data_IF_130523285903
#
_entry.id   IF_130523285903
#
_cell.length_a   1.000
_cell.length_b   1.000
_cell.length_c   1.000
_cell.angle_alpha   90.00
_cell.angle_beta   90.00
_cell.angle_gamma   90.00
#
_symmetry.space_group_name_H-M   'P 1'
#
loop_
_entity.id
_entity.type
_entity.pdbx_description
1 polymer ?
#
# COMPACT_ATOMS: atom_id res chain seq x y z
N UNK A 1 50.43 57.11 20.98
CA UNK A 1 49.13 56.26 21.33
C UNK A 1 48.21 55.83 20.15
N UNK A 2 47.88 56.51 19.70
CA UNK A 2 46.27 56.24 18.59
C UNK A 2 46.75 55.26 17.38
N UNK A 3 48.39 55.44 16.66
CA UNK A 3 48.57 54.06 16.20
C UNK A 3 48.59 52.76 16.45
N UNK A 4 49.01 52.78 17.86
CA UNK A 4 48.89 51.16 18.43
C UNK A 4 47.49 50.56 18.87
N UNK A 5 46.80 51.68 18.89
CA UNK A 5 45.54 50.98 19.04
C UNK A 5 44.53 50.58 17.87
N UNK A 6 44.72 50.79 16.54
CA UNK A 6 44.81 50.76 14.94
C UNK A 6 45.34 49.40 15.11
N UNK A 7 46.17 49.45 14.99
CA UNK A 7 47.16 48.04 15.15
C UNK A 7 46.10 46.70 15.42
N UNK A 8 45.65 46.81 17.16
CA UNK A 8 45.23 46.10 17.74
C UNK A 8 43.58 45.61 17.45
N UNK A 9 43.40 46.72 17.10
CA UNK A 9 41.98 46.77 16.18
C UNK A 9 41.48 45.96 14.73
N UNK A 10 42.71 46.12 14.04
CA UNK A 10 43.19 45.18 13.15
C UNK A 10 43.14 43.88 12.83
N UNK A 11 44.14 43.47 13.71
CA UNK A 11 44.20 42.16 14.26
C UNK A 11 43.45 41.64 14.66
N UNK A 12 42.59 42.39 15.83
CA UNK A 12 41.24 41.64 16.47
C UNK A 12 40.22 41.23 15.42
N UNK A 13 39.98 42.30 13.95
CA UNK A 13 39.27 41.74 13.39
C UNK A 13 39.21 40.68 11.96
N UNK A 14 41.01 40.71 11.74
CA UNK A 14 41.57 39.55 11.28
C UNK A 14 41.17 38.21 12.34
N UNK A 15 41.47 38.39 13.16
CA UNK A 15 41.11 36.81 14.36
C UNK A 15 39.71 36.33 13.98
N UNK A 16 38.73 37.44 13.88
CA UNK A 16 37.18 37.29 14.12
C UNK A 16 36.57 36.45 12.81
N UNK A 17 37.60 36.90 11.36
CA UNK A 17 37.39 35.91 9.89
C UNK A 17 38.11 34.80 9.95
N UNK A 18 39.00 34.56 10.68
CA UNK A 18 39.40 33.19 10.46
C UNK A 18 38.88 32.05 11.76
N UNK A 19 37.49 32.64 12.20
CA UNK A 19 36.75 31.65 12.79
C UNK A 19 35.90 30.49 11.57
N UNK A 20 35.62 29.12 11.57
CA UNK A 20 35.47 28.68 10.91
C UNK A 20 33.48 28.68 11.23
N UNK A 21 32.72 28.62 10.71
CA UNK A 21 31.81 29.33 10.88
C UNK A 21 31.18 28.03 11.53
N UNK A 22 30.56 28.16 12.68
CA UNK A 22 30.12 26.42 13.72
C UNK A 22 29.08 26.09 12.45
N UNK A 23 30.02 24.86 12.11
CA UNK A 23 29.72 23.27 11.63
C UNK A 23 27.73 23.43 11.85
N UNK A 24 26.76 23.67 11.09
CA UNK A 24 25.56 23.98 10.84
C UNK A 24 25.37 21.85 11.28
N UNK A 25 25.46 22.01 12.74
CA UNK A 25 24.86 20.19 12.52
C UNK A 25 23.65 19.95 12.18
N UNK A 26 23.41 19.31 10.97
CA UNK A 26 22.19 18.69 10.35
C UNK A 26 21.82 17.92 11.52
N UNK A 27 20.22 18.68 12.11
CA UNK A 27 19.14 17.67 13.24
C UNK A 27 19.20 16.75 12.51
N UNK A 28 19.49 15.84 13.67
CA UNK A 28 19.62 14.09 13.93
C UNK A 28 17.78 13.73 13.07
N UNK A 29 17.90 13.29 11.78
CA UNK A 29 16.33 12.58 11.15
C UNK A 29 15.85 11.55 12.01
N UNK A 30 14.70 11.74 12.70
CA UNK A 30 13.92 13.24 12.36
C UNK A 30 13.79 13.71 13.36
N UNK A 31 13.94 15.02 12.83
CA UNK A 31 13.39 15.95 13.58
C UNK A 31 11.51 16.89 13.57
N UNK A 32 10.65 16.40 12.39
CA UNK A 32 9.57 16.93 12.16
C UNK A 32 8.74 15.64 11.78
N UNK A 33 7.63 15.68 11.64
CA UNK A 33 6.71 14.35 11.65
C UNK A 33 6.69 14.07 9.93
N UNK A 34 6.30 12.75 9.75
CA UNK A 34 6.75 12.30 8.77
C UNK A 34 5.33 11.60 7.83
N UNK A 35 5.15 11.94 7.01
CA UNK A 35 3.63 11.95 6.21
C UNK A 35 4.47 10.52 5.52
N UNK A 36 2.82 9.82 5.38
CA UNK A 36 2.69 7.94 4.75
C UNK A 36 1.36 8.98 3.92
N UNK A 37 1.99 8.65 2.20
CA UNK A 37 0.73 9.22 1.24
C UNK A 37 0.21 7.72 1.30
N UNK A 38 -1.17 7.70 1.09
CA UNK A 38 -1.88 6.47 0.83
C UNK A 38 -2.84 6.78 -0.51
N UNK A 39 -2.26 5.83 -1.32
CA UNK A 39 -3.28 6.28 -2.68
C UNK A 39 -4.68 6.18 -2.82
N UNK A 40 -5.09 5.22 -2.02
CA UNK A 40 -6.52 4.98 -1.60
C UNK A 40 -7.35 5.53 -0.46
N UNK A 41 -8.83 5.67 -0.98
CA UNK A 41 -9.69 5.83 0.63
C UNK A 41 -9.26 5.10 1.62
N UNK A 42 -9.57 5.98 2.80
CA UNK A 42 -9.52 5.09 4.29
C UNK A 42 -10.37 3.97 4.41
N UNK A 43 -9.76 2.90 4.94
CA UNK A 43 -10.72 1.67 5.53
C UNK A 43 -10.30 0.51 4.40
N UNK A 44 -9.67 0.83 3.16
CA UNK A 44 -9.19 -0.29 2.41
C UNK A 44 -7.76 -1.02 2.95
N UNK A 45 -7.08 -2.48 2.44
CA UNK A 45 -5.97 -2.78 2.69
C UNK A 45 -4.80 -2.17 3.09
N UNK A 46 -4.05 -1.14 2.19
CA UNK A 46 -3.32 -0.72 1.98
C UNK A 46 -3.34 0.71 2.97
N UNK A 47 -4.82 1.25 3.25
CA UNK A 47 -4.74 2.44 4.59
C UNK A 47 -4.62 1.27 5.77
N UNK A 48 -5.30 0.42 6.59
CA UNK A 48 -4.71 -0.24 7.46
C UNK A 48 -4.02 -0.33 7.42
N UNK A 49 -2.60 -1.20 6.61
CA UNK A 49 -1.21 -1.58 6.65
C UNK A 49 -0.25 0.32 6.75
N UNK A 50 -0.65 1.23 6.21
CA UNK A 50 -0.21 2.20 6.80
C UNK A 50 -0.13 2.27 7.88
N UNK A 51 -1.49 2.49 8.56
CA UNK A 51 -2.34 2.91 9.50
C UNK A 51 -1.29 2.19 10.54
N UNK A 52 -1.06 1.17 10.17
CA UNK A 52 -0.35 0.06 11.80
C UNK A 52 1.00 0.67 11.40
N UNK A 53 1.59 1.23 10.71
CA UNK A 53 3.19 1.27 10.59
C UNK A 53 3.33 2.80 11.19
N UNK A 54 2.18 4.04 10.69
CA UNK A 54 2.21 5.43 11.14
C UNK A 54 1.56 4.92 13.00
N UNK A 55 0.89 4.05 13.73
CA UNK A 55 0.81 4.13 14.98
C UNK A 55 1.79 3.73 15.86
N UNK A 56 2.95 3.13 15.49
CA UNK A 56 4.11 2.52 16.36
C UNK A 56 5.36 2.98 15.57
N UNK A 57 5.55 3.47 14.19
CA UNK A 57 6.57 3.83 14.28
C UNK A 57 7.27 5.87 15.08
N UNK A 58 6.06 6.45 15.49
CA UNK A 58 6.54 7.22 16.66
C UNK A 58 7.21 6.80 17.80
N UNK A 59 7.08 6.11 18.37
CA UNK A 59 7.70 5.00 19.66
C UNK A 59 9.16 4.72 19.09
N UNK A 60 9.25 4.47 17.90
CA UNK A 60 10.55 4.06 17.11
C UNK A 60 11.86 5.56 17.00
N UNK A 61 10.85 5.75 16.61
CA UNK A 61 12.19 7.17 15.63
C UNK A 61 11.96 8.87 16.14
N UNK A 62 10.97 9.07 17.54
CA UNK A 62 10.51 9.81 18.34
C UNK A 62 9.96 11.13 17.79
N UNK A 63 9.56 10.69 16.64
CA UNK A 63 8.39 11.96 15.30
C UNK A 63 7.17 11.14 15.17
N UNK A 64 6.04 12.21 14.93
CA UNK A 64 4.84 12.15 14.93
C UNK A 64 5.09 11.29 13.03
N UNK A 65 3.56 10.50 13.03
CA UNK A 65 3.51 9.95 11.77
C UNK A 65 2.58 10.04 11.45
N UNK A 66 2.06 10.20 10.45
CA UNK A 66 0.58 10.62 9.84
C UNK A 66 0.31 10.45 8.53
N UNK A 67 -0.97 9.69 8.30
CA UNK A 67 -1.25 9.13 7.05
C UNK A 67 -2.32 9.90 6.30
N UNK A 68 -1.93 9.90 4.78
CA UNK A 68 -2.62 11.47 3.73
C UNK A 68 -3.22 10.71 3.56
N UNK A 69 -4.10 10.35 2.69
CA UNK A 69 -5.49 9.37 1.78
C UNK A 69 -5.56 10.45 0.55
N UNK A 70 -4.62 9.79 -0.46
CA UNK A 70 -4.90 11.12 -2.11
C UNK A 70 -4.83 9.63 -3.27
N UNK A 71 -6.21 9.64 -3.47
CA UNK A 71 -7.12 8.23 -4.27
C UNK A 71 -7.23 9.04 -5.51
N UNK A 72 -7.07 8.64 -6.11
CA UNK A 72 -7.37 8.67 -7.68
C UNK A 72 -6.41 8.70 -8.67
N UNK A 73 -6.80 8.30 -10.12
CA UNK A 73 -6.01 7.82 -11.52
C UNK A 73 -5.34 6.30 -11.18
N UNK A 74 -6.20 5.42 -10.71
CA UNK A 74 -5.15 4.10 -9.91
C UNK A 74 -4.00 4.33 -9.66
N UNK A 75 -3.43 5.23 -8.72
CA UNK A 75 -2.68 5.38 -7.95
C UNK A 75 -1.79 6.72 -8.32
N UNK A 76 -1.85 6.85 -9.73
CA UNK A 76 -1.08 7.86 -10.18
C UNK A 76 -1.04 9.03 -10.15
N UNK A 77 -1.81 9.98 -9.30
CA UNK A 77 -2.00 11.02 -8.56
C UNK A 77 -1.40 11.20 -7.27
N UNK A 78 -1.04 10.16 -6.11
CA UNK A 78 -0.95 9.91 -5.05
C UNK A 78 1.56 9.89 -5.52
N UNK A 79 1.65 9.04 -6.52
CA UNK A 79 2.40 8.76 -6.74
C UNK A 79 3.43 9.87 -7.73
N UNK A 80 2.38 10.82 -8.43
CA UNK A 80 2.94 12.01 -9.02
C UNK A 80 3.52 13.25 -7.70
N UNK A 81 2.70 13.07 -6.53
CA UNK A 81 2.96 14.03 -5.56
C UNK A 81 4.22 13.45 -4.72
N UNK A 82 4.47 11.77 -4.49
CA UNK A 82 5.91 11.59 -3.66
C UNK A 82 6.54 11.90 -4.89
N UNK A 83 7.10 11.72 -6.17
CA UNK A 83 7.94 11.78 -7.28
C UNK A 83 8.31 13.36 -7.12
N UNK A 84 7.61 14.28 -6.82
CA UNK A 84 7.82 15.95 -6.66
C UNK A 84 8.01 16.50 -5.48
N UNK A 85 8.08 15.51 -4.45
CA UNK A 85 8.50 15.46 -2.83
C UNK A 85 9.50 15.69 -2.61
N UNK A 86 10.48 16.42 -1.85
CA UNK A 86 11.90 16.49 -1.34
C UNK A 86 12.13 14.98 -1.00
N UNK A 87 13.72 14.77 -1.05
CA UNK A 87 14.15 13.39 -0.68
C UNK A 87 14.84 13.90 0.57
N UNK A 88 13.94 14.02 1.26
CA UNK A 88 14.49 13.79 2.79
C UNK A 88 14.43 13.52 3.84
N UNK A 89 13.45 12.37 2.87
CA UNK A 89 12.61 11.27 4.21
C UNK A 89 11.16 11.59 4.59
N UNK A 90 11.26 12.78 4.87
CA UNK A 90 9.87 12.84 5.77
C UNK A 90 8.37 12.98 4.86
N UNK A 91 8.39 12.55 3.25
CA UNK A 91 7.41 11.92 2.60
C UNK A 91 7.56 10.75 1.64
N UNK A 92 7.10 9.48 2.67
CA UNK A 92 7.22 8.61 1.89
C UNK A 92 5.22 8.10 1.64
N UNK A 93 5.16 6.85 0.59
CA UNK A 93 4.45 6.20 -0.23
C UNK A 93 3.93 4.95 0.66
N UNK A 94 2.91 4.51 0.16
CA UNK A 94 2.50 2.95 0.65
C UNK A 94 2.16 3.22 -0.91
N UNK A 95 3.23 1.63 -1.29
CA UNK A 95 2.84 1.36 -2.59
C UNK A 95 2.71 0.29 -2.85
N UNK A 96 2.23 -0.39 -3.92
CA UNK A 96 1.17 -1.85 -4.12
C UNK A 96 1.46 -2.30 -5.67
N UNK A 97 1.05 -3.08 -5.83
CA UNK A 97 0.90 -3.77 -6.95
C UNK A 97 0.27 -2.78 -8.20
N UNK A 98 -0.70 -1.96 -8.06
CA UNK A 98 -0.74 -1.47 -8.51
C UNK A 98 -0.16 0.03 -9.36
N UNK A 99 1.05 0.44 -8.16
CA UNK A 99 2.21 0.94 -8.21
C UNK A 99 3.18 0.46 -9.71
N UNK A 100 3.72 -0.44 -9.45
CA UNK A 100 4.37 -1.42 -10.48
C UNK A 100 3.41 -1.82 -11.99
N UNK A 101 2.21 -2.05 -11.38
CA UNK A 101 1.56 -2.30 -13.31
C UNK A 101 1.14 -0.78 -14.03
N UNK A 102 1.60 0.27 -13.19
CA UNK A 102 0.85 1.52 -13.98
C UNK A 102 1.77 2.06 -15.17
N UNK A 103 2.60 1.03 -15.74
CA UNK A 103 3.87 1.38 -17.05
C UNK A 103 3.17 0.70 -18.01
N UNK A 104 2.60 -0.37 -17.39
CA UNK A 104 1.58 -1.27 -18.77
C UNK A 104 0.01 -0.74 -19.12
N UNK A 105 -0.17 0.34 -18.15
CA UNK A 105 -1.81 0.24 -18.05
C UNK A 105 -1.77 1.98 -18.40
N UNK A 106 -0.97 2.92 -18.45
CA UNK A 106 -0.97 3.81 -18.79
C UNK A 106 -0.13 4.22 -20.15
N UNK A 107 -0.37 5.24 -21.29
CA UNK A 107 0.54 5.39 -21.94
C UNK A 107 1.49 6.47 -21.83
N UNK A 108 0.85 7.35 -21.12
CA UNK A 108 2.28 8.05 -20.33
C UNK A 108 1.57 8.36 -19.02
N UNK A 109 3.23 8.19 -17.90
CA UNK A 109 2.90 8.87 -16.73
C UNK A 109 3.65 10.10 -16.22
N UNK A 110 3.22 10.98 -15.40
CA UNK A 110 3.60 11.66 -15.19
C UNK A 110 5.45 11.68 -14.06
N UNK A 111 5.63 10.30 -14.03
CA UNK A 111 6.62 10.50 -13.35
C UNK A 111 7.48 9.07 -13.83
N UNK A 112 8.72 8.17 -13.95
CA UNK A 112 9.34 7.09 -14.25
C UNK A 112 9.12 6.36 -13.10
N UNK A 113 8.30 5.35 -12.96
CA UNK A 113 8.48 4.07 -12.34
C UNK A 113 10.12 3.51 -11.50
N UNK A 114 10.95 3.48 -12.28
CA UNK A 114 12.32 3.02 -11.89
C UNK A 114 12.86 3.98 -11.58
N UNK A 115 12.77 5.10 -11.63
CA UNK A 115 14.01 6.53 -11.80
C UNK A 115 13.63 7.12 -10.73
N UNK A 116 12.20 7.69 -10.01
CA UNK A 116 12.14 8.70 -9.26
C UNK A 116 11.81 7.98 -8.19
N UNK A 117 12.33 7.36 -7.81
CA UNK A 117 11.41 6.12 -6.13
C UNK A 117 12.88 5.25 -5.72
N UNK A 118 12.88 5.09 -4.50
CA UNK A 118 13.76 4.52 -3.91
C UNK A 118 12.70 3.20 -2.91
N UNK A 119 13.26 2.23 -2.92
CA UNK A 119 12.41 0.95 -1.95
C UNK A 119 12.97 1.73 -0.37
N UNK A 120 11.88 1.40 0.42
CA UNK A 120 12.28 1.93 2.01
C UNK A 120 11.51 0.44 2.60
N UNK A 121 10.65 -0.30 2.16
CA UNK A 121 10.57 -2.04 2.87
C UNK A 121 9.37 -2.60 2.84
N UNK A 122 9.29 -3.38 2.89
CA UNK A 122 7.95 -4.40 2.85
C UNK A 122 7.53 -4.18 4.22
N UNK A 123 6.15 -3.75 3.96
CA UNK A 123 4.75 -3.64 4.75
C UNK A 123 4.73 -5.30 5.09
N UNK A 124 4.09 -5.63 3.98
CA UNK A 124 3.15 -7.12 3.59
C UNK A 124 3.07 -7.69 2.66
N UNK A 125 2.50 -8.78 2.71
CA UNK A 125 2.33 -9.65 1.54
C UNK A 125 0.96 -10.04 2.16
N UNK A 126 -0.07 -9.82 1.30
CA UNK A 126 -1.63 -9.82 2.06
C UNK A 126 -2.55 -11.00 0.79
N UNK A 127 -2.61 -12.28 0.73
CA UNK A 127 -3.48 -12.57 0.47
C UNK A 127 -4.71 -12.14 0.24
N UNK A 128 -5.45 -12.34 -0.51
CA UNK A 128 -7.21 -12.17 -2.01
C UNK A 128 -8.13 -13.26 -1.28
N UNK A 129 -9.32 -12.97 -0.26
CA UNK A 129 -10.80 -13.99 -0.06
C UNK A 129 -11.32 -13.66 -1.38
N UNK A 130 -11.72 -14.55 -1.96
CA UNK A 130 -12.97 -14.43 -2.72
C UNK A 130 -14.34 -14.61 -1.89
N UNK A 131 -14.65 -13.38 -1.81
CA UNK A 131 -15.96 -13.35 -1.18
C UNK A 131 -17.53 -13.10 -2.18
N UNK A 132 -18.37 -13.55 -1.55
CA UNK A 132 -19.78 -13.37 -2.25
C UNK A 132 -20.69 -12.91 -1.50
N UNK A 133 -21.49 -11.87 -1.16
CA UNK A 133 -23.03 -11.54 -0.32
C UNK A 133 -23.58 -13.13 -0.04
N UNK A 134 -24.10 -13.00 0.50
CA UNK A 134 -25.07 -14.61 1.74
C UNK A 134 -26.04 -14.82 0.12
N UNK A 135 -26.58 -13.58 -0.46
CA UNK A 135 -27.54 -13.75 -1.02
C UNK A 135 -27.13 -14.62 -2.28
N UNK A 136 -26.00 -14.71 -2.56
CA UNK A 136 -25.79 -15.57 -4.01
C UNK A 136 -25.59 -16.77 -3.66
N UNK A 137 -26.49 -17.78 -4.06
CA UNK A 137 -26.79 -19.19 -3.81
C UNK A 137 -25.13 -20.19 -4.21
N UNK A 138 -23.97 -19.63 -3.50
CA UNK A 138 -22.88 -20.47 -3.98
C UNK A 138 -22.19 -20.50 -2.82
N UNK A 139 -21.89 -21.59 -2.46
CA UNK A 139 -21.04 -21.87 -1.29
C UNK A 139 -19.32 -22.33 -1.62
N UNK A 140 -19.33 -22.54 -2.62
CA UNK A 140 -17.72 -23.24 -3.10
C UNK A 140 -17.06 -22.03 -4.48
N UNK A 141 -15.66 -22.34 -4.86
CA UNK A 141 -15.65 -21.99 -5.89
C UNK A 141 -15.75 -22.59 -7.10
N UNK A 142 -16.52 -23.74 -7.06
CA UNK A 142 -16.71 -24.59 -7.99
C UNK A 142 -17.98 -24.60 -8.35
N UNK A 143 -18.82 -24.34 -6.85
CA UNK A 143 -20.08 -23.72 -7.60
C UNK A 143 -20.25 -21.99 -8.57
N UNK A 144 -19.72 -21.35 -7.55
CA UNK A 144 -19.49 -20.09 -8.74
C UNK A 144 -19.23 -20.30 -10.16
N UNK A 145 -18.22 -21.09 -10.57
CA UNK A 145 -17.77 -21.27 -11.87
C UNK A 145 -18.77 -21.68 -12.82
N UNK A 146 -19.49 -22.42 -11.49
CA UNK A 146 -20.92 -23.57 -12.64
C UNK A 146 -21.91 -22.42 -12.96
N UNK A 147 -22.21 -21.18 -11.52
CA UNK A 147 -23.22 -20.24 -12.26
C UNK A 147 -22.64 -19.46 -12.87
N UNK A 148 -21.37 -19.09 -12.83
CA UNK A 148 -20.80 -17.90 -14.17
C UNK A 148 -20.86 -18.61 -15.44
N UNK A 149 -20.50 -20.09 -15.62
CA UNK A 149 -20.51 -20.69 -16.98
C UNK A 149 -22.38 -21.13 -17.10
N UNK A 150 -23.30 -21.03 -16.51
CA UNK A 150 -24.52 -21.38 -17.16
C UNK A 150 -24.86 -19.79 -17.39
N UNK A 151 -24.33 -18.63 -17.06
CA UNK A 151 -24.72 -17.19 -16.98
C UNK A 151 -23.86 -15.82 -17.61
N UNK A 152 -23.35 -16.47 -18.41
CA UNK A 152 -21.81 -15.79 -19.30
C UNK A 152 -21.85 -14.33 -19.66
N UNK A 153 -21.76 -13.04 -18.70
CA UNK A 153 -21.38 -11.65 -18.62
C UNK A 153 -22.92 -11.34 -17.68
N UNK A 154 -23.74 -11.55 -16.93
CA UNK A 154 -24.91 -11.90 -15.77
C UNK A 154 -24.48 -11.28 -14.71
N UNK A 155 -23.11 -12.09 -14.34
CA UNK A 155 -22.70 -11.60 -12.89
C UNK A 155 -21.98 -10.54 -12.93
N UNK A 156 -21.98 -9.94 -12.18
CA UNK A 156 -20.90 -8.88 -11.80
C UNK A 156 -19.71 -8.95 -10.70
N UNK A 157 -18.54 -8.10 -10.83
CA UNK A 157 -18.46 -8.36 -9.50
C UNK A 157 -17.32 -6.74 -9.37
N UNK A 158 -17.52 -6.78 -8.22
CA UNK A 158 -16.50 -5.45 -7.52
C UNK A 158 -15.29 -5.24 -7.46
N UNK A 159 -14.10 -4.10 -7.82
CA UNK A 159 -13.08 -4.08 -7.14
C UNK A 159 -12.78 -2.68 -7.01
N UNK A 160 -11.18 -2.51 -6.60
CA UNK A 160 -10.84 -1.01 -5.81
C UNK A 160 -10.56 -0.28 -6.93
N UNK A 161 -10.94 -0.56 -8.32
CA UNK A 161 -10.44 0.23 -9.92
C UNK A 161 -9.80 -0.18 -10.76
N UNK A 162 -9.57 0.21 -12.06
CA UNK A 162 -8.87 -0.34 -12.88
C UNK A 162 -7.58 -1.13 -12.17
N UNK A 163 -6.61 -1.83 -12.95
CA UNK A 163 -5.18 -1.88 -12.43
C UNK A 163 -5.09 -2.26 -11.21
N UNK A 164 -6.08 -2.10 -9.98
CA UNK A 164 -6.35 -2.57 -8.98
C UNK A 164 -5.98 -4.25 -8.59
N UNK A 165 -5.12 -4.59 -7.78
CA UNK A 165 -5.02 -5.85 -7.36
C UNK A 165 -6.51 -6.61 -7.43
N UNK A 166 -7.29 -6.14 -6.35
CA UNK A 166 -8.62 -6.81 -6.94
C UNK A 166 -8.97 -7.25 -8.58
N UNK A 167 -8.95 -6.34 -9.03
CA UNK A 167 -9.32 -6.46 -10.65
C UNK A 167 -8.36 -7.18 -11.02
N UNK A 168 -7.21 -7.29 -10.82
CA UNK A 168 -6.38 -8.05 -11.73
C UNK A 168 -6.18 -9.11 -11.17
N UNK A 169 -6.55 -9.89 -9.68
CA UNK A 169 -6.94 -11.23 -9.90
C UNK A 169 -8.39 -11.99 -9.77
N UNK A 170 -9.16 -10.96 -10.42
CA UNK A 170 -10.37 -11.34 -10.41
C UNK A 170 -10.10 -11.85 -12.27
N UNK A 171 -9.23 -11.15 -13.12
CA UNK A 171 -8.97 -10.92 -14.52
C UNK A 171 -8.40 -12.34 -14.75
N UNK A 172 -7.40 -12.58 -13.37
CA UNK A 172 -6.59 -14.01 -13.54
C UNK A 172 -7.14 -15.12 -13.31
N UNK A 173 -8.66 -15.05 -12.59
CA UNK A 173 -9.61 -15.71 -11.66
C UNK A 173 -10.60 -16.26 -13.08
N UNK A 174 -10.94 -14.90 -13.59
CA UNK A 174 -11.70 -15.51 -14.98
C UNK A 174 -11.14 -16.33 -16.44
N UNK A 175 -10.00 -16.22 -16.09
CA UNK A 175 -8.88 -16.65 -17.80
C UNK A 175 -8.92 -17.91 -16.85
N UNK A 176 -8.36 -18.29 -15.64
CA UNK A 176 -8.25 -19.30 -15.61
C UNK A 176 -9.67 -20.29 -15.21
N UNK A 177 -10.40 -19.88 -14.90
CA UNK A 177 -11.16 -20.46 -14.69
C UNK A 177 -12.56 -20.59 -16.04
N UNK A 178 -12.04 -19.52 -17.01
CA UNK A 178 -12.87 -20.12 -18.25
C UNK A 178 -14.59 -19.59 -18.15
N UNK A 179 -14.73 -17.91 -17.46
CA UNK A 179 -15.82 -17.55 -16.95
C UNK A 179 -15.86 -16.03 -17.27
N UNK A 180 -17.19 -15.77 -17.75
CA UNK A 180 -16.68 -14.09 -17.84
C UNK A 180 -17.96 -13.68 -17.06
N UNK A 181 -17.19 -12.67 -16.36
CA UNK A 181 -17.68 -11.42 -15.16
C UNK A 181 -17.55 -9.96 -15.31
N UNK A 182 -18.40 -9.30 -15.60
CA UNK A 182 -18.53 -8.11 -16.07
C UNK A 182 -18.16 -7.44 -14.43
N UNK A 183 -17.11 -6.27 -15.09
CA UNK A 183 -15.95 -5.47 -14.21
C UNK A 183 -17.18 -4.57 -13.25
N UNK A 184 -17.36 -4.02 -12.41
CA UNK A 184 -17.53 -2.62 -11.91
C UNK A 184 -16.75 -2.18 -11.15
N UNK A 185 -15.77 -0.82 -11.64
CA UNK A 185 -14.84 -0.27 -10.91
C UNK A 185 -15.03 0.30 -10.12
N UNK A 186 -14.55 0.92 -8.53
CA UNK A 186 -14.78 1.50 -7.68
C UNK A 186 -13.42 2.43 -7.27
N UNK A 187 -13.71 3.76 -6.22
CA UNK A 187 -12.18 4.75 -6.29
C UNK A 187 -12.18 3.75 -5.06
N UNK A 188 -11.56 2.91 -4.90
CA UNK A 188 -10.73 2.28 -3.71
C UNK A 188 -11.56 0.42 -3.34
N UNK A 189 -11.02 -0.01 -2.16
CA UNK A 189 -12.26 -1.15 -1.74
C UNK A 189 -13.21 -0.89 -0.97
N UNK A 190 -12.75 0.29 0.02
CA UNK A 190 -13.85 0.25 1.01
C UNK A 190 -15.18 0.69 0.40
N UNK A 191 -15.19 1.62 -0.74
CA UNK A 191 -16.61 1.78 -1.18
C UNK A 191 -17.34 0.87 -2.18
N UNK A 192 -16.60 -0.18 -2.45
CA UNK A 192 -16.55 -1.53 -3.38
C UNK A 192 -17.34 -2.88 -2.47
N UNK A 193 -16.74 -2.83 -1.09
CA UNK A 193 -17.01 -3.46 0.04
C UNK A 193 -18.19 -3.50 0.44
N UNK A 194 -18.28 -2.26 0.52
CA UNK A 194 -19.51 -1.74 1.55
C UNK A 194 -20.90 -1.87 0.23
N UNK A 195 -20.59 -2.07 -1.14
CA UNK A 195 -21.51 -2.20 -2.27
C UNK A 195 -21.97 -3.47 -2.34
N UNK A 196 -21.25 -4.42 -1.97
CA UNK A 196 -21.36 -5.90 -1.91
C UNK A 196 -21.99 -6.05 -0.23
N UNK A 197 -21.33 -5.87 0.85
CA UNK A 197 -22.24 -5.77 1.90
C UNK A 197 -23.87 -5.40 2.20
N UNK A 198 -23.91 -4.37 1.24
CA UNK A 198 -25.04 -4.09 0.78
C UNK A 198 -25.76 -4.85 -0.02
N UNK A 199 -25.36 -6.05 -0.56
CA UNK A 199 -25.84 -6.80 -1.66
C UNK A 199 -26.17 -5.86 -3.28
N UNK A 200 -25.79 -4.68 -3.44
CA UNK A 200 -25.24 -4.31 -4.98
C UNK A 200 -24.68 -5.03 -5.82
N UNK A 201 -23.58 -5.26 -5.65
CA UNK A 201 -22.86 -6.43 -6.12
C UNK A 201 -22.62 -7.57 -5.29
N UNK A 202 -22.58 -8.70 -5.95
CA UNK A 202 -22.50 -10.18 -4.98
C UNK A 202 -20.87 -10.89 -4.75
N UNK A 203 -19.73 -10.19 -5.64
CA UNK A 203 -18.82 -10.58 -5.70
C UNK A 203 -17.35 -9.80 -5.63
N UNK A 204 -16.28 -10.48 -5.24
CA UNK A 204 -15.33 -9.67 -4.81
C UNK A 204 -14.20 -10.64 -4.57
N UNK A 205 -12.50 -9.92 -5.20
CA UNK A 205 -12.01 -10.60 -4.13
C UNK A 205 -11.32 -9.40 -3.33
N UNK A 206 -11.25 -9.50 -2.24
CA UNK A 206 -10.59 -7.88 -1.05
C UNK A 206 -9.85 -9.04 -0.37
N UNK A 207 -8.81 -8.50 0.48
CA UNK A 207 -7.66 -8.78 1.27
C UNK A 207 -7.79 -8.78 2.68
N UNK A 208 -6.99 -9.65 3.45
CA UNK A 208 -7.76 -10.30 4.59
C UNK A 208 -8.54 -8.92 5.71
N UNK A 209 -7.51 -8.03 5.91
CA UNK A 209 -7.76 -6.91 6.99
C UNK A 209 -9.24 -6.75 6.90
N UNK A 210 -9.53 -5.84 5.65
CA UNK A 210 -11.07 -5.56 6.03
C UNK A 210 -12.11 -6.54 5.60
N UNK A 211 -12.08 -7.78 5.39
CA UNK A 211 -12.39 -8.62 5.05
C UNK A 211 -12.84 -9.51 6.24
N UNK A 212 -11.88 -9.65 7.17
CA UNK A 212 -11.95 -11.05 8.28
C UNK A 212 -13.63 -10.83 9.17
N UNK A 213 -13.66 -9.56 9.55
CA UNK A 213 -14.50 -9.16 10.60
C UNK A 213 -15.79 -9.55 9.91
N UNK A 214 -16.27 -9.25 8.50
CA UNK A 214 -17.28 -9.31 8.06
C UNK A 214 -17.45 -10.86 7.13
N UNK A 215 -16.68 -11.67 7.24
CA UNK A 215 -16.88 -13.32 6.89
C UNK A 215 -17.16 -13.76 8.30
N UNK A 216 -16.14 -13.62 9.91
CA UNK A 216 -16.83 -13.97 10.80
C UNK A 216 -18.63 -13.92 11.35
N UNK A 217 -18.54 -12.41 10.94
CA UNK A 217 -19.85 -12.47 10.98
C UNK A 217 -20.96 -12.84 10.07
N UNK A 218 -21.00 -13.22 9.22
CA UNK A 218 -21.32 -14.04 8.31
C UNK A 218 -22.02 -13.40 7.37
N UNK A 219 -21.81 -12.09 7.58
CA UNK A 219 -22.46 -10.94 6.69
C UNK A 219 -21.58 -10.98 5.01
N UNK A 220 -20.47 -11.65 5.05
CA UNK A 220 -20.01 -12.05 3.23
C UNK A 220 -19.18 -13.86 3.67
N UNK A 221 -19.24 -14.18 2.68
CA UNK A 221 -18.85 -15.57 2.46
C UNK A 221 -18.06 -15.82 1.50
N UNK A 222 -16.65 -16.02 2.41
CA UNK A 222 -15.73 -16.55 1.50
C UNK A 222 -15.72 -17.56 1.20
N UNK A 223 -15.33 -18.10 -0.52
CA UNK A 223 -15.36 -19.20 -0.98
C UNK A 223 -13.65 -19.90 -1.53
N UNK A 224 -12.86 -19.08 -1.42
CA UNK A 224 -11.72 -19.23 -1.23
C UNK A 224 -10.74 -18.31 -1.27
N UNK A 225 -9.25 -18.71 -0.76
CA UNK A 225 -8.16 -17.64 -0.77
C UNK A 225 -6.78 -17.67 -1.79
N UNK A 226 -6.27 -16.67 -1.91
CA UNK A 226 -6.00 -16.61 -3.36
C UNK A 226 -3.92 -17.13 -2.84
N UNK A 227 -3.88 -17.21 -1.46
CA UNK A 227 -2.34 -17.72 -1.42
C UNK A 227 -2.52 -19.30 -1.47
N UNK A 228 -1.10 -19.87 -1.68
CA UNK A 228 -0.27 -21.12 -2.12
C UNK A 228 -1.06 -21.82 -0.78
N UNK A 229 -0.71 -21.41 0.45
CA UNK A 229 -2.06 -22.12 1.24
C UNK A 229 -2.58 -21.59 1.98
N UNK A 230 -3.81 -22.54 2.60
CA UNK A 230 -4.98 -21.99 3.60
C UNK A 230 -4.16 -21.15 4.90
N UNK A 231 -4.98 -20.05 5.49
CA UNK A 231 -4.69 -19.22 6.03
C UNK A 231 -4.84 -20.00 7.57
N UNK A 232 -3.96 -19.67 8.66
CA UNK A 232 -4.41 -20.44 10.06
C UNK A 232 -5.57 -19.61 10.65
N UNK A 233 -5.46 -18.10 10.85
CA UNK A 233 -6.54 -17.47 11.07
C UNK A 233 -7.97 -17.95 10.60
N UNK A 234 -8.21 -18.65 9.24
CA UNK A 234 -9.33 -19.13 8.24
C UNK A 234 -9.03 -20.53 7.75
N UNK A 235 -8.45 -21.33 8.51
CA UNK A 235 -8.17 -22.51 8.12
C UNK A 235 -9.23 -23.39 7.36
N UNK A 236 -10.62 -23.42 7.83
CA UNK A 236 -11.62 -24.01 7.19
C UNK A 236 -12.27 -22.84 5.42
N UNK A 237 -11.29 -22.50 4.84
CA UNK A 237 -11.46 -21.38 3.73
C UNK A 237 -10.72 -22.35 2.74
N UNK A 238 -10.84 -23.10 1.77
CA UNK A 238 -9.79 -23.95 0.93
C UNK A 238 -9.15 -22.66 0.78
N UNK A 239 -7.89 -23.15 -0.15
CA UNK A 239 -7.13 -21.72 -1.32
C UNK A 239 -7.86 -22.19 -2.88
N UNK A 240 -7.63 -21.14 -3.73
CA UNK A 240 -8.61 -21.61 -5.16
C UNK A 240 -7.47 -22.66 -5.66
N UNK A 241 -6.74 -22.85 -5.35
CA UNK A 241 -5.52 -24.05 -5.66
C UNK A 241 -6.19 -25.19 -5.29
N UNK A 242 -6.77 -25.45 -4.13
CA UNK A 242 -7.44 -26.85 -3.83
C UNK A 242 -8.68 -26.78 -4.70
N UNK A 243 -9.44 -25.56 -5.30
CA UNK A 243 -10.54 -25.82 -5.59
C UNK A 243 -10.89 -25.81 -7.43
N UNK A 244 -9.56 -26.89 -7.34
CA UNK A 244 -9.18 -26.72 -8.81
C UNK A 244 -8.54 -25.99 -9.36
N UNK A 245 -7.39 -24.99 -9.48
CA UNK A 245 -6.62 -24.16 -10.27
C UNK A 245 -5.34 -24.04 -8.94
N UNK A 246 -4.78 -24.86 -9.60
CA UNK A 246 -3.57 -25.52 -8.59
C UNK A 246 -2.35 -24.32 -9.05
N UNK A 247 -2.58 -23.35 -9.86
CA UNK A 247 -1.51 -22.56 -10.39
C UNK A 247 -1.20 -21.65 -9.83
N UNK A 248 -2.86 -20.97 -9.09
CA UNK A 248 -3.54 -20.02 -8.81
C UNK A 248 -2.90 -19.49 -7.02
N UNK A 249 -1.99 -18.23 -7.35
CA UNK A 249 -1.30 -17.83 -6.12
C UNK A 249 -1.27 -16.79 -6.33
N UNK A 250 -1.90 -15.56 -5.88
CA UNK A 250 -1.88 -14.27 -5.76
C UNK A 250 -1.50 -13.56 -4.71
N UNK A 251 -0.78 -12.48 -4.38
CA UNK A 251 -0.83 -11.82 -3.13
C UNK A 251 -0.80 -10.42 -3.84
N UNK A 252 -1.06 -9.50 -2.74
CA UNK A 252 -0.67 -7.96 -2.57
C UNK A 252 0.56 -7.81 -2.17
N UNK A 253 1.40 -7.10 -2.36
CA UNK A 253 2.36 -6.55 -2.08
C UNK A 253 2.37 -5.01 -1.74
N UNK A 254 2.66 -4.79 -0.55
CA UNK A 254 2.25 -3.84 0.51
C UNK A 254 3.96 -3.13 0.81
N UNK A 255 4.10 -1.84 0.39
CA UNK A 255 5.90 -1.34 0.61
C UNK A 255 5.78 -0.25 1.10
N UNK A 256 6.90 0.54 1.71
CA UNK A 256 6.87 1.49 1.75
C UNK A 256 8.58 2.04 1.04
N UNK A 257 7.77 3.52 -0.05
CA UNK A 257 8.85 3.94 -0.79
C UNK A 257 9.00 5.33 -0.60
N UNK A 258 10.41 5.89 -1.04
CA UNK A 258 10.54 7.77 -0.92
C UNK A 258 10.77 7.80 -1.84
N UNK A 259 11.30 9.86 -2.36
CA UNK A 259 11.83 9.90 -3.78
C UNK A 259 12.82 9.27 -3.62
N UNK A 260 13.48 9.71 -4.90
CA UNK A 260 14.97 8.85 -5.46
C UNK A 260 15.63 9.97 -4.96
N UNK A 261 17.25 9.92 -4.09
CA UNK A 261 17.90 10.69 -4.05
C UNK A 261 17.20 10.96 -2.41
N UNK A 262 17.15 9.81 -2.31
CA UNK A 262 16.52 9.99 -0.26
C UNK A 262 17.75 9.38 0.36
N UNK A 263 18.62 9.94 1.25
CA UNK A 263 20.08 9.79 1.69
C UNK A 263 20.17 8.11 2.04
N UNK A 264 20.72 7.36 2.07
CA UNK A 264 21.02 5.77 2.49
C UNK A 264 20.85 5.67 3.31
N UNK A 265 21.55 6.57 4.64
CA UNK A 265 21.27 6.65 5.79
C UNK A 265 20.37 6.62 6.37
N UNK A 266 19.01 7.32 5.81
CA UNK A 266 17.52 7.66 6.23
C UNK A 266 16.99 6.57 5.73
N UNK A 267 17.07 5.74 4.53
CA UNK A 267 16.61 4.70 3.92
C UNK A 267 16.82 3.64 5.16
N UNK A 268 18.35 3.59 5.07
CA UNK A 268 18.70 2.22 6.03
C UNK A 268 18.01 2.18 7.59
N UNK A 269 17.62 3.38 8.18
CA UNK A 269 17.41 3.61 9.43
C UNK A 269 15.71 3.48 9.34
N UNK A 270 14.87 3.91 8.43
CA UNK A 270 13.40 3.84 8.42
C UNK A 270 13.29 2.33 7.97
N UNK A 271 14.12 1.47 7.19
CA UNK A 271 13.80 0.30 6.63
C UNK A 271 14.04 -0.17 7.99
N UNK A 272 14.93 -0.40 8.92
CA UNK A 272 15.32 -0.91 10.35
C UNK A 272 14.12 -1.29 11.01
N UNK A 273 13.96 0.36 11.21
CA UNK A 273 12.11 0.46 12.35
C UNK A 273 11.18 -0.34 11.76
N UNK A 274 10.81 -0.06 10.04
CA UNK A 274 9.47 -0.66 9.52
C UNK A 274 9.62 -2.24 10.10
N UNK A 275 10.93 -2.73 9.67
CA UNK A 275 11.42 -4.13 9.57
C UNK A 275 11.10 -4.63 11.64
N UNK A 276 11.28 -3.69 12.12
CA UNK A 276 11.20 -4.33 13.55
C UNK A 276 9.34 -4.33 14.03
N UNK A 277 8.61 -3.47 13.18
CA UNK A 277 7.35 -3.68 13.28
C UNK A 277 6.52 -4.70 12.68
N UNK A 278 6.99 -4.92 11.76
CA UNK A 278 6.43 -5.42 11.00
C UNK A 278 6.91 -7.42 11.34
N UNK A 279 7.73 -7.39 12.09
CA UNK A 279 7.90 -8.99 12.41
C UNK A 279 7.84 -9.21 13.47
N UNK A 280 6.85 -7.83 14.71
CA UNK A 280 6.60 -8.10 15.91
C UNK A 280 5.40 -8.91 16.18
N UNK A 281 5.33 -10.04 16.76
CA UNK A 281 3.91 -10.59 17.43
C UNK A 281 3.11 -10.29 17.05
N UNK A 282 2.51 -9.20 17.62
CA UNK A 282 1.60 -8.26 17.91
C UNK A 282 0.96 -7.67 16.77
N UNK A 283 1.60 -7.72 15.44
CA UNK A 283 1.18 -6.96 14.03
C UNK A 283 1.27 -8.23 13.25
#
# INVERSE_FOLDING_TARGET
>A
MKSALCRIAAAAAIVWLCLPPPALRAQPFPNKPIRIIVPYPPGGGVDIMARIVASRLPDRIGQQVFVDNRPGGGTVIATELLARAAPDGYTLMMANIAFGANPALHKKLPYDTEKDFTPVGLVALLPSFLVVHPSLPVKSVRELVALAKARPGELSYASAGNGSLLHLTMERFKSVAGINLVHVPYKGAAPALSDVLGGQLAIMFIPGPPALGHIKSGRLRALGVSSAQRLVLMSHVPTIAESGYPEFEIYDWEGLIAPAGTPAAIIAKLNAEINRIVTAPEV
#
